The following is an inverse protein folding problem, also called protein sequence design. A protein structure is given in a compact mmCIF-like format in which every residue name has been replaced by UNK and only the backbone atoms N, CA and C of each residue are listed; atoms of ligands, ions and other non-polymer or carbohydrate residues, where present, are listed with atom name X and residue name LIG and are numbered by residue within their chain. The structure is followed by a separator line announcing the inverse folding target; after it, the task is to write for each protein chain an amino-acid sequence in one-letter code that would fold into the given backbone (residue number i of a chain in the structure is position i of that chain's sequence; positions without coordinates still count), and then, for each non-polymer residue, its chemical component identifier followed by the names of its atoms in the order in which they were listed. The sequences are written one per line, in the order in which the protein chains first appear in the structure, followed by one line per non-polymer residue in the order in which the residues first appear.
data_IF_778365645497
#
_entry.id   IF_778365645497
#
_cell.length_a   1.000
_cell.length_b   1.000
_cell.length_c   1.000
_cell.angle_alpha   90.00
_cell.angle_beta   90.00
_cell.angle_gamma   90.00
#
_symmetry.space_group_name_H-M   'P 1'
#
loop_
_entity.id
_entity.type
_entity.pdbx_description
1 polymer ?
#
# COMPACT_ATOMS: atom_id res chain seq x y z
N UNK A 1 -2.65 -0.80 11.17
CA UNK A 1 -2.35 -1.93 10.74
C UNK A 1 -2.84 -3.52 12.56
N UNK A 2 -1.51 -3.12 13.11
CA UNK A 2 -1.81 -3.60 14.30
C UNK A 2 -3.03 -3.90 15.39
N UNK A 3 -3.60 -2.45 15.95
CA UNK A 3 -4.87 -2.78 16.66
C UNK A 3 -6.00 -3.27 16.19
N UNK A 4 -6.22 -2.73 14.33
CA UNK A 4 -7.17 -3.48 13.75
C UNK A 4 -7.42 -4.83 13.55
N UNK A 5 -5.94 -5.36 13.26
CA UNK A 5 -5.81 -6.87 12.79
C UNK A 5 -6.08 -7.49 14.16
N UNK A 6 -5.30 -7.31 15.19
CA UNK A 6 -6.01 -7.91 16.43
C UNK A 6 -7.50 -8.42 16.49
N UNK A 7 -8.01 -6.98 16.43
CA UNK A 7 -9.82 -7.29 16.61
C UNK A 7 -10.07 -7.98 15.56
N UNK A 8 -9.71 -8.03 14.23
CA UNK A 8 -10.28 -8.98 13.40
C UNK A 8 -9.92 -10.39 13.87
N UNK A 9 -9.05 -10.61 14.16
CA UNK A 9 -8.48 -11.87 14.31
C UNK A 9 -8.69 -12.86 16.12
N UNK A 10 -9.48 -11.91 16.81
CA UNK A 10 -10.09 -12.11 17.81
C UNK A 10 -11.79 -12.63 18.04
N UNK A 11 -12.17 -11.68 16.50
CA UNK A 11 -13.67 -11.71 16.22
C UNK A 11 -14.39 -12.40 15.22
N UNK A 12 -13.47 -12.87 14.11
CA UNK A 12 -13.69 -13.48 13.19
C UNK A 12 -13.14 -15.56 13.14
N UNK A 13 -13.65 -16.12 12.22
CA UNK A 13 -13.06 -17.47 11.80
C UNK A 13 -12.11 -17.10 11.24
N UNK A 14 -10.80 -16.92 11.64
CA UNK A 14 -9.12 -16.79 10.88
C UNK A 14 -9.31 -17.72 9.77
N UNK A 15 -9.92 -19.09 9.74
CA UNK A 15 -9.75 -20.02 8.72
C UNK A 15 -10.15 -19.29 7.22
N UNK A 16 -11.04 -18.63 6.93
CA UNK A 16 -11.45 -17.68 6.01
C UNK A 16 -10.63 -16.73 5.34
N UNK A 17 -9.42 -16.07 5.92
CA UNK A 17 -8.81 -15.22 5.92
C UNK A 17 -7.46 -15.47 4.99
N UNK A 18 -7.87 -15.08 3.36
CA UNK A 18 -6.60 -15.47 2.70
C UNK A 18 -5.88 -13.93 2.70
N UNK A 19 -6.15 -12.98 1.97
CA UNK A 19 -5.38 -12.02 2.13
C UNK A 19 -5.99 -10.41 2.91
N UNK A 20 -4.71 -9.95 2.39
CA UNK A 20 -5.53 -8.55 3.35
C UNK A 20 -4.72 -7.05 2.45
N UNK A 21 -5.74 -6.40 2.36
CA UNK A 21 -4.82 -5.19 1.32
C UNK A 21 -4.81 -4.34 2.61
N UNK A 22 -3.46 -3.45 2.61
CA UNK A 22 -3.51 -2.56 3.32
C UNK A 22 -3.80 -1.25 3.01
N UNK A 23 -3.98 0.41 3.33
CA UNK A 23 -4.44 1.09 3.00
C UNK A 23 -2.87 1.89 3.12
N UNK A 24 -2.16 1.73 3.33
CA UNK A 24 -0.32 2.11 3.60
C UNK A 24 0.73 1.00 4.31
N UNK A 25 1.54 1.28 3.62
CA UNK A 25 2.82 -0.07 3.81
C UNK A 25 3.06 0.21 6.16
N UNK A 26 2.59 1.23 6.40
CA UNK A 26 2.35 1.16 8.04
C UNK A 26 1.64 0.83 8.32
N UNK A 27 0.24 0.97 7.44
CA UNK A 27 -0.77 -0.08 8.11
C UNK A 27 -0.18 -1.62 8.09
N UNK A 28 0.07 -1.94 6.81
CA UNK A 28 0.37 -3.20 6.32
C UNK A 28 1.34 -3.75 7.51
N UNK A 29 2.72 -3.39 7.82
CA UNK A 29 3.44 -3.43 9.04
C UNK A 29 2.84 -4.01 10.11
N UNK A 30 2.00 -2.88 10.34
CA UNK A 30 1.33 -3.31 11.63
C UNK A 30 0.07 -4.48 11.67
N UNK A 31 0.04 -4.60 10.43
CA UNK A 31 -0.82 -6.32 10.49
C UNK A 31 -0.55 -7.60 10.42
N UNK A 32 1.05 -7.20 9.72
CA UNK A 32 1.74 -7.76 9.42
C UNK A 32 2.47 -8.55 10.63
N UNK A 33 2.85 -7.44 11.70
CA UNK A 33 3.09 -7.72 13.17
C UNK A 33 1.97 -8.46 14.00
N UNK A 34 1.17 -8.46 13.59
CA UNK A 34 -0.38 -9.16 14.32
C UNK A 34 -0.61 -10.78 14.09
N UNK A 35 -0.29 -10.70 12.46
CA UNK A 35 -0.41 -11.81 12.20
C UNK A 35 0.48 -12.91 12.89
N UNK A 36 2.34 -12.12 12.76
CA UNK A 36 3.12 -12.52 13.32
C UNK A 36 2.97 -13.22 14.92
N UNK A 37 2.16 -12.27 15.70
CA UNK A 37 2.03 -12.37 17.45
C UNK A 37 0.78 -13.64 17.55
N UNK A 38 0.13 -13.74 16.24
CA UNK A 38 -1.06 -14.80 15.86
C UNK A 38 -0.55 -16.02 15.49
N UNK A 39 0.67 -16.47 15.33
CA UNK A 39 1.33 -17.63 14.22
C UNK A 39 1.57 -17.51 13.04
N UNK A 40 0.55 -16.64 12.49
CA UNK A 40 0.47 -16.60 10.68
C UNK A 40 1.70 -16.13 10.27
N UNK A 41 2.50 -16.88 8.84
CA UNK A 41 2.99 -15.77 8.36
C UNK A 41 2.77 -15.41 6.93
N UNK A 42 3.16 -14.08 6.90
CA UNK A 42 3.41 -13.32 5.55
C UNK A 42 4.40 -14.32 4.59
N UNK A 43 4.09 -14.40 3.48
CA UNK A 43 2.82 -14.45 2.95
C UNK A 43 2.16 -15.97 2.89
N UNK A 44 3.00 -16.72 3.79
CA UNK A 44 2.74 -17.75 3.06
C UNK A 44 1.08 -18.63 3.77
N UNK A 45 0.44 -17.59 5.12
CA UNK A 45 -0.55 -18.18 5.33
C UNK A 45 -1.37 -17.09 5.30
N UNK A 46 -1.13 -15.73 4.99
CA UNK A 46 -2.13 -14.73 4.62
C UNK A 46 -1.05 -14.18 3.75
N UNK A 47 -2.03 -13.76 2.58
CA UNK A 47 -1.04 -12.77 1.28
C UNK A 47 -1.20 -11.65 2.14
N UNK A 48 -0.38 -10.39 2.07
CA UNK A 48 -0.39 -8.75 2.42
C UNK A 48 0.33 -7.79 1.80
N UNK A 49 -0.78 -7.56 0.71
CA UNK A 49 -0.23 -5.93 0.25
C UNK A 49 -0.56 -4.84 0.58
N UNK A 50 0.05 -4.02 0.67
CA UNK A 50 0.74 -2.43 1.01
C UNK A 50 0.31 -1.34 0.40
N UNK A 51 0.44 -0.30 0.56
CA UNK A 51 0.30 0.54 -0.26
C UNK A 51 1.51 2.39 -0.14
N UNK A 52 2.01 2.94 -1.20
CA UNK A 52 2.61 4.15 -0.95
C UNK A 52 4.25 3.89 -1.60
N UNK A 53 4.70 2.70 -1.46
CA UNK A 53 6.09 1.91 -1.99
C UNK A 53 7.06 3.06 -1.04
N UNK A 54 6.55 2.97 0.66
CA UNK A 54 8.26 4.01 1.44
C UNK A 54 9.42 3.43 1.86
N UNK A 55 9.85 3.60 1.98
CA UNK A 55 11.24 2.90 2.52
C UNK A 55 10.98 1.50 3.61
N UNK A 56 9.89 1.86 4.24
CA UNK A 56 9.61 1.07 5.06
C UNK A 56 9.29 -0.77 4.30
N UNK A 57 8.40 -0.21 3.20
CA UNK A 57 8.09 -1.46 2.19
C UNK A 57 9.15 -2.52 1.90
N UNK A 58 10.27 -1.60 1.07
CA UNK A 58 11.93 -2.17 0.71
C UNK A 58 12.25 -3.05 2.12
N UNK A 59 12.54 -2.57 2.88
CA UNK A 59 12.79 -3.26 4.64
C UNK A 59 11.89 -4.21 5.12
N UNK A 60 11.15 -4.30 4.34
CA UNK A 60 10.11 -5.79 5.15
C UNK A 60 9.34 -6.28 4.14
N UNK A 61 10.39 -6.47 2.43
CA UNK A 61 10.17 -6.98 1.62
C UNK A 61 8.37 -7.09 1.08
N UNK A 62 7.82 -5.86 1.87
CA UNK A 62 6.40 -5.78 1.09
C UNK A 62 6.03 -5.82 -0.05
N UNK A 63 4.90 -6.33 -0.74
CA UNK A 63 4.30 -6.21 -1.95
C UNK A 63 3.29 -4.90 -1.73
N UNK A 64 3.60 -3.50 -2.35
CA UNK A 64 3.07 -2.49 -2.34
C UNK A 64 2.77 -1.71 -4.28
N UNK A 65 1.57 -1.33 -3.45
CA UNK A 65 1.55 0.15 -4.75
C UNK A 65 2.08 1.12 -4.65
N UNK A 66 3.13 1.38 -5.62
CA UNK A 66 3.91 2.36 -5.92
C UNK A 66 3.15 3.54 -6.46
N UNK A 67 3.07 4.70 -6.10
CA UNK A 67 2.67 5.43 -6.73
C UNK A 67 3.73 6.74 -7.21
N UNK A 68 3.44 7.96 -7.73
CA UNK A 68 4.09 8.76 -8.67
C UNK A 68 4.11 9.70 -7.83
N UNK A 69 4.44 9.77 -6.57
CA UNK A 69 4.46 10.66 -5.70
C UNK A 69 5.07 11.93 -5.70
N UNK A 70 5.80 11.72 -6.20
CA UNK A 70 7.36 12.90 -7.13
C UNK A 70 6.66 14.14 -8.00
N UNK A 71 5.70 13.49 -9.01
CA UNK A 71 5.23 13.49 -10.05
C UNK A 71 3.92 14.31 -9.53
N UNK A 72 3.07 13.68 -8.80
CA UNK A 72 1.94 14.71 -7.99
C UNK A 72 2.26 15.94 -7.33
N UNK A 73 3.46 15.57 -6.63
CA UNK A 73 4.12 17.16 -6.12
C UNK A 73 4.48 18.16 -6.54
N UNK A 74 5.23 17.53 -7.89
CA UNK A 74 5.64 18.42 -8.65
C UNK A 74 4.55 19.38 -9.55
N UNK A 75 3.22 18.59 -9.62
CA UNK A 75 2.23 18.61 -10.41
C UNK A 75 1.39 19.76 -9.50
N UNK A 76 1.02 19.29 -7.93
CA UNK A 76 0.34 19.98 -7.19
C UNK A 76 1.01 21.60 -7.14
N UNK A 77 2.59 21.47 -6.47
CA UNK A 77 3.16 22.92 -6.61
C UNK A 77 2.97 23.66 -7.76
N UNK A 78 2.69 23.00 -9.44
CA UNK A 78 3.05 23.82 -10.47
C UNK A 78 1.22 24.73 -10.92
N UNK A 79 -0.16 23.63 -9.94
CA UNK A 79 -1.06 24.21 -10.19
C UNK A 79 -1.29 25.81 -8.76
N UNK A 80 -0.46 25.20 -7.62
CA UNK A 80 -0.19 26.06 -6.76
C UNK A 80 0.05 27.89 -7.38
N UNK A 81 1.17 27.55 -8.01
CA UNK A 81 1.83 28.60 -8.28
C UNK A 81 1.02 29.10 -9.92
N UNK A 82 0.13 28.40 -10.19
CA UNK A 82 -0.94 29.50 -11.59
C UNK A 82 -1.96 30.02 -10.52
N UNK A 83 -2.60 29.88 -9.20
CA UNK A 83 -3.31 30.34 -8.09
C UNK A 83 -3.02 31.38 -8.14
N UNK A 84 -1.75 31.41 -7.68
CA UNK A 84 -0.65 32.81 -7.22
C UNK A 84 -0.65 33.68 -8.36
N UNK A 85 -0.71 33.25 -9.61
CA UNK A 85 -0.24 34.66 -10.73
C UNK A 85 0.97 33.93 -10.68
N UNK A 86 2.16 32.85 -10.59
CA UNK A 86 3.22 32.74 -10.50
C UNK A 86 3.71 32.44 -12.12
N UNK A 87 2.58 31.15 -12.31
CA UNK A 87 2.89 30.55 -13.65
C UNK A 87 1.91 31.07 -14.99
N UNK A 88 2.50 30.85 -15.69
CA UNK A 88 1.29 31.32 -16.91
C UNK A 88 0.19 29.91 -16.93
N UNK A 89 -1.20 30.44 -17.44
CA UNK A 89 -2.20 29.58 -17.40
C UNK A 89 -1.69 28.52 -18.30
N UNK A 90 -2.24 26.84 -18.08
CA UNK A 90 -1.72 26.48 -18.53
C UNK A 90 -3.65 25.29 -18.30
N UNK A 91 -3.64 24.40 -19.69
CA UNK A 91 -5.19 24.21 -19.45
C UNK A 91 -5.71 23.44 -18.84
N UNK A 92 -6.75 23.06 -18.17
CA UNK A 92 -7.30 22.36 -17.17
C UNK A 92 -7.15 20.43 -17.87
N UNK A 93 -6.10 20.06 -17.21
CA UNK A 93 -6.55 18.62 -18.03
C UNK A 93 -6.95 18.25 -16.64
N UNK A 94 -6.91 16.73 -16.91
CA UNK A 94 -7.48 15.68 -16.26
C UNK A 94 -5.98 14.99 -16.00
N UNK A 95 -5.31 15.06 -14.77
CA UNK A 95 -3.42 14.21 -15.08
C UNK A 95 -4.14 12.68 -14.93
N UNK A 96 -3.83 11.56 -15.09
CA UNK A 96 -3.90 10.06 -14.75
C UNK A 96 -2.28 9.84 -14.33
N UNK A 97 -2.17 9.17 -13.16
CA UNK A 97 -1.29 9.08 -12.96
C UNK A 97 -1.07 7.61 -12.70
N UNK A 98 0.32 6.81 -13.27
CA UNK A 98 0.25 5.33 -13.60
C UNK A 98 0.71 4.79 -11.91
N UNK A 99 -0.22 4.42 -11.49
CA UNK A 99 0.09 3.14 -10.50
C UNK A 99 0.93 2.05 -10.58
N UNK A 100 2.21 1.63 -10.02
CA UNK A 100 2.36 0.23 -9.87
C UNK A 100 2.79 -0.34 -9.36
N UNK A 101 2.76 -2.19 -9.50
CA UNK A 101 2.86 -2.94 -7.97
C UNK A 101 3.95 -3.26 -8.04
N UNK A 102 5.00 -2.92 -7.01
CA UNK A 102 6.29 -2.69 -6.39
C UNK A 102 6.02 -4.34 -5.87
N UNK A 103 6.43 -5.58 -6.63
CA UNK A 103 6.13 -6.82 -6.07
C UNK A 103 7.30 -7.81 -5.53
N UNK A 104 6.95 -8.49 -4.18
CA UNK A 104 7.53 -9.28 -4.22
C UNK A 104 7.16 -10.78 -4.68
N UNK A 105 8.32 -11.49 -5.37
CA UNK A 105 8.02 -12.63 -6.20
C UNK A 105 7.25 -13.53 -5.77
N UNK A 106 7.31 -13.57 -4.47
CA UNK A 106 6.47 -14.68 -3.71
C UNK A 106 5.02 -14.45 -3.00
N UNK A 107 4.62 -13.35 -3.15
CA UNK A 107 3.45 -12.78 -3.47
C UNK A 107 2.66 -13.37 -4.35
N UNK A 108 3.06 -12.51 -5.36
CA UNK A 108 2.53 -13.18 -6.73
C UNK A 108 1.79 -14.84 -7.33
N UNK A 109 2.96 -15.19 -6.60
CA UNK A 109 2.85 -16.85 -6.91
C UNK A 109 1.36 -17.32 -6.28
N UNK A 110 1.00 -16.65 -4.26
CA UNK A 110 0.44 -16.90 -3.44
C UNK A 110 -1.01 -16.48 -4.19
N UNK A 111 -0.97 -15.22 -4.00
CA UNK A 111 -2.56 -14.19 -4.40
C UNK A 111 -3.01 -15.00 -5.76
N UNK A 112 -2.46 -15.16 -6.92
CA UNK A 112 -3.26 -15.65 -8.02
C UNK A 112 -4.10 -17.65 -7.65
N UNK A 113 -3.37 -18.03 -6.60
CA UNK A 113 -3.45 -19.43 -6.57
C UNK A 113 -4.74 -19.45 -4.96
N UNK A 114 -4.68 -18.57 -4.43
CA UNK A 114 -6.87 -18.61 -3.14
C UNK A 114 -7.41 -18.31 -4.22
#
# INVERSE_FOLDING_TARGET
GNKVMKRFLLQEDTNSLTAIFAASDYQAAGAEKALKEAGLKVPNDVSLIGFDDNPLSEYLDLTTFSQPIYDMGVLGAKIMLRELGCLEEFPKMKFNFDTKVESNPFFLIKFFNT
#
